data_IF_086674872701
#
_entry.id   IF_086674872701
#
_cell.length_a   1.000
_cell.length_b   1.000
_cell.length_c   1.000
_cell.angle_alpha   90.00
_cell.angle_beta   90.00
_cell.angle_gamma   90.00
#
_symmetry.space_group_name_H-M   'P 1'
#
loop_
_entity.id
_entity.type
_entity.pdbx_description
1 polymer ?
#
# COMPACT_ATOMS: atom_id res chain seq x y z
N UNK A 1 8.28 -10.58 -26.24
CA UNK A 1 9.38 -10.35 -25.22
C UNK A 1 8.45 -9.32 -24.01
N UNK A 2 8.01 -8.91 -24.11
CA UNK A 2 7.35 -8.09 -22.64
C UNK A 2 6.61 -8.58 -21.36
N UNK A 3 5.70 -9.78 -22.29
CA UNK A 3 5.04 -10.54 -21.46
C UNK A 3 5.52 -11.66 -20.59
N UNK A 4 6.99 -11.91 -21.61
CA UNK A 4 7.21 -12.74 -21.51
C UNK A 4 8.44 -12.64 -19.87
N UNK A 5 9.62 -11.60 -20.26
CA UNK A 5 9.69 -10.64 -19.13
C UNK A 5 9.05 -10.46 -17.88
N UNK A 6 7.60 -9.79 -18.09
CA UNK A 6 6.77 -9.85 -16.96
C UNK A 6 6.18 -11.32 -16.22
N UNK A 7 6.32 -12.44 -16.88
CA UNK A 7 5.74 -13.65 -16.53
C UNK A 7 7.19 -14.22 -15.68
N UNK A 8 8.15 -13.87 -15.92
CA UNK A 8 9.49 -13.84 -15.48
C UNK A 8 9.67 -13.22 -14.03
N UNK A 9 9.27 -11.88 -14.20
CA UNK A 9 9.36 -11.07 -12.76
C UNK A 9 8.22 -11.28 -11.79
N UNK A 10 7.20 -12.07 -12.28
CA UNK A 10 6.14 -12.37 -11.52
C UNK A 10 6.59 -13.66 -10.89
N UNK A 11 7.24 -14.99 -11.31
CA UNK A 11 7.91 -15.67 -10.86
C UNK A 11 9.05 -15.15 -9.59
N UNK A 12 9.63 -14.42 -9.66
CA UNK A 12 10.82 -13.65 -9.11
C UNK A 12 10.02 -12.94 -7.96
N UNK A 13 9.18 -12.40 -7.56
CA UNK A 13 8.32 -11.34 -6.89
C UNK A 13 7.54 -12.47 -6.24
N UNK A 14 6.91 -13.51 -6.88
CA UNK A 14 5.88 -14.17 -6.10
C UNK A 14 4.67 -13.85 -6.44
N UNK A 15 4.18 -12.86 -7.22
CA UNK A 15 2.97 -11.92 -7.24
C UNK A 15 3.18 -11.75 -9.11
N UNK A 16 1.75 -11.45 -9.25
CA UNK A 16 2.07 -10.81 -10.85
C UNK A 16 2.38 -9.57 -11.02
N UNK A 17 3.35 -9.17 -11.71
CA UNK A 17 3.97 -8.52 -12.27
C UNK A 17 4.20 -7.73 -13.20
N UNK A 18 3.47 -6.12 -13.56
CA UNK A 18 3.63 -5.81 -14.92
C UNK A 18 4.41 -4.54 -14.90
N UNK A 19 5.11 -4.41 -16.42
CA UNK A 19 5.95 -3.05 -16.54
C UNK A 19 5.45 -1.73 -16.95
N UNK A 20 5.90 -0.62 -16.19
CA UNK A 20 5.34 0.34 -16.98
C UNK A 20 6.33 0.98 -17.71
N UNK A 21 6.17 1.82 -18.87
CA UNK A 21 7.34 2.61 -19.19
C UNK A 21 7.50 4.36 -18.47
N UNK A 22 6.31 4.45 -18.14
CA UNK A 22 6.40 5.74 -17.48
C UNK A 22 7.03 5.93 -15.60
N UNK A 23 7.47 4.55 -15.68
CA UNK A 23 8.38 4.19 -13.96
C UNK A 23 7.45 4.52 -13.08
N UNK A 24 7.70 4.26 -11.88
CA UNK A 24 7.24 4.03 -10.78
C UNK A 24 5.99 5.32 -10.50
N UNK A 25 6.24 6.62 -11.21
CA UNK A 25 4.95 7.62 -11.05
C UNK A 25 3.74 7.06 -11.61
N UNK A 26 3.76 6.24 -13.11
CA UNK A 26 3.05 5.82 -13.43
C UNK A 26 2.16 4.42 -12.65
N UNK A 27 3.05 3.76 -12.34
CA UNK A 27 2.26 2.37 -11.48
C UNK A 27 1.79 2.78 -10.32
N UNK A 28 2.11 4.08 -9.70
CA UNK A 28 1.29 4.66 -8.54
C UNK A 28 -0.11 5.29 -8.96
N UNK A 29 0.40 5.92 -9.97
CA UNK A 29 -1.00 6.07 -10.99
C UNK A 29 -2.05 4.94 -10.76
N UNK A 30 -1.65 3.99 -11.72
CA UNK A 30 -2.14 2.61 -11.92
C UNK A 30 -2.72 1.95 -10.66
N UNK A 31 -1.67 1.90 -9.53
CA UNK A 31 -2.29 1.25 -8.28
C UNK A 31 -3.64 2.04 -7.90
N UNK A 32 -3.52 3.62 -7.29
CA UNK A 32 -4.57 4.26 -7.51
C UNK A 32 -6.09 4.29 -7.85
N UNK A 33 -5.51 3.60 -9.28
CA UNK A 33 -6.59 3.81 -10.38
C UNK A 33 -7.79 2.76 -10.19
N UNK A 34 -7.11 1.38 -9.63
CA UNK A 34 -7.33 -0.03 -9.52
C UNK A 34 -7.80 -0.22 -8.17
N UNK A 35 -7.30 0.63 -7.21
CA UNK A 35 -8.23 0.42 -6.07
C UNK A 35 -9.49 1.13 -5.84
N UNK A 36 -9.35 2.90 -6.78
CA UNK A 36 -11.01 3.43 -6.77
C UNK A 36 -11.85 2.67 -7.63
N UNK A 37 -11.45 1.65 -8.96
CA UNK A 37 -12.38 0.84 -9.58
C UNK A 37 -12.61 -0.13 -8.86
N UNK A 38 -12.14 -0.78 -7.92
CA UNK A 38 -12.48 -1.84 -6.78
C UNK A 38 -13.65 -1.50 -6.59
N UNK A 39 -13.07 -0.41 -5.57
CA UNK A 39 -13.80 0.29 -4.29
C UNK A 39 -15.42 0.83 -5.28
N UNK A 40 -15.22 1.29 -6.12
CA UNK A 40 -16.26 1.52 -7.01
C UNK A 40 -17.55 0.09 -7.20
N UNK A 41 -17.05 -0.61 -8.22
CA UNK A 41 -17.83 -1.99 -8.19
C UNK A 41 -18.30 -2.75 -6.54
N UNK A 42 -16.96 -2.95 -5.94
CA UNK A 42 -17.86 -2.95 -4.20
C UNK A 42 -18.78 -2.46 -3.53
N UNK A 43 -18.88 -1.63 -4.02
CA UNK A 43 -20.23 -0.25 -3.81
C UNK A 43 -21.74 -1.09 -4.45
N UNK A 44 -21.28 -1.29 -6.10
CA UNK A 44 -22.66 -1.46 -6.53
C UNK A 44 -23.34 -2.88 -5.97
N UNK A 45 -22.47 -3.93 -5.76
CA UNK A 45 -22.49 -5.27 -5.23
C UNK A 45 -23.12 -5.85 -3.92
N UNK A 46 -22.42 -5.37 -3.06
CA UNK A 46 -22.37 -5.03 -1.55
C UNK A 46 -23.49 -4.00 -0.73
N UNK A 47 -24.48 -4.93 -0.08
CA UNK A 47 -24.57 -4.10 1.35
C UNK A 47 -23.18 -4.11 2.68
N UNK A 48 -23.04 -2.66 2.83
CA UNK A 48 -22.19 -1.94 3.24
C UNK A 48 -21.86 -2.41 4.61
N UNK A 49 -21.32 -3.39 5.23
CA UNK A 49 -21.13 -3.46 6.92
C UNK A 49 -21.16 -2.19 8.23
N UNK A 50 -20.91 -0.95 7.09
CA UNK A 50 -20.67 0.48 7.54
C UNK A 50 -22.47 1.07 7.81
N UNK A 51 -22.69 1.25 8.43
CA UNK A 51 -24.15 1.71 8.64
C UNK A 51 -24.50 3.15 8.24
N UNK A 52 -23.69 3.60 7.63
CA UNK A 52 -23.81 5.41 7.13
C UNK A 52 -24.22 5.21 6.00
N UNK A 53 -25.00 6.62 5.61
CA UNK A 53 -25.62 6.40 4.23
C UNK A 53 -24.25 6.81 3.30
N UNK A 54 -24.14 5.97 2.16
CA UNK A 54 -23.51 6.66 1.41
C UNK A 54 -24.09 7.20 0.26
N UNK A 55 -23.57 8.38 0.06
CA UNK A 55 -23.59 9.14 -0.79
C UNK A 55 -23.41 8.36 -2.11
N UNK A 56 -23.92 8.15 -3.22
CA UNK A 56 -23.97 7.71 -4.54
C UNK A 56 -22.71 8.06 -4.71
N UNK A 57 -22.20 9.12 -4.75
CA UNK A 57 -21.27 9.73 -5.68
C UNK A 57 -19.88 9.88 -4.71
N UNK A 58 -19.88 9.31 -3.57
CA UNK A 58 -18.80 10.19 -2.66
C UNK A 58 -17.30 9.27 -2.85
N UNK A 59 -16.48 10.59 -3.37
CA UNK A 59 -15.39 10.07 -3.02
C UNK A 59 -14.47 8.92 -3.00
N UNK A 60 -14.05 8.15 -3.70
CA UNK A 60 -13.18 7.21 -2.75
C UNK A 60 -12.23 7.76 -1.69
N UNK A 61 -12.11 6.85 -0.58
CA UNK A 61 -10.97 7.57 0.59
C UNK A 61 -10.04 6.62 1.01
N UNK A 62 -8.82 7.52 0.82
CA UNK A 62 -7.28 6.21 1.23
C UNK A 62 -6.69 6.74 2.12
N UNK A 63 -6.64 6.19 3.21
CA UNK A 63 -5.85 6.41 4.29
C UNK A 63 -4.27 6.31 3.59
N UNK A 64 -3.24 7.59 3.95
CA UNK A 64 -2.43 7.77 3.76
C UNK A 64 -0.86 8.32 3.91
N UNK A 65 0.17 7.20 3.64
CA UNK A 65 1.22 7.89 4.50
C UNK A 65 1.68 9.35 4.44
N UNK A 66 1.82 10.21 5.08
CA UNK A 66 2.34 11.41 5.05
C UNK A 66 3.70 11.61 4.19
N UNK A 67 4.25 10.92 3.80
CA UNK A 67 5.85 10.63 2.96
C UNK A 67 5.33 10.34 1.37
N UNK A 68 4.03 10.37 1.19
CA UNK A 68 3.69 9.65 0.00
C UNK A 68 4.48 10.58 -0.99
N UNK A 69 4.74 10.18 -2.12
CA UNK A 69 5.58 11.06 -2.81
C UNK A 69 4.54 11.62 -3.76
N UNK A 70 4.84 12.62 -4.48
CA UNK A 70 3.71 13.58 -5.43
C UNK A 70 3.16 12.79 -6.54
N UNK A 71 3.47 12.09 -6.95
CA UNK A 71 2.34 11.05 -7.98
C UNK A 71 1.34 10.73 -7.19
N UNK A 72 1.49 10.19 -5.80
CA UNK A 72 0.05 9.96 -5.52
C UNK A 72 -0.37 11.15 -5.19
N UNK A 73 -0.31 12.10 -4.67
CA UNK A 73 -1.13 13.66 -4.73
C UNK A 73 -2.14 13.98 -6.09
N UNK A 74 -0.94 14.05 -7.10
CA UNK A 74 -1.62 13.98 -8.56
C UNK A 74 -2.51 12.94 -8.92
N UNK A 75 -2.32 11.91 -8.88
CA UNK A 75 -3.00 10.81 -8.87
C UNK A 75 -4.28 10.64 -8.31
N UNK A 76 -4.45 11.25 -7.23
CA UNK A 76 -5.69 11.39 -6.08
C UNK A 76 -6.55 12.60 -6.69
N UNK A 77 -5.85 13.50 -6.99
CA UNK A 77 -6.28 14.75 -7.78
C UNK A 77 -7.08 14.57 -9.26
N UNK A 78 -6.50 13.90 -9.69
CA UNK A 78 -6.86 13.22 -10.80
C UNK A 78 -8.11 12.37 -10.95
N UNK A 79 -7.91 11.34 -10.38
CA UNK A 79 -8.82 10.37 -10.39
C UNK A 79 -10.50 10.33 -9.22
N UNK A 80 -10.01 11.92 -8.44
CA UNK A 80 -11.15 12.05 -7.83
C UNK A 80 -11.29 11.56 -5.90
N UNK A 81 -10.05 11.15 -5.83
CA UNK A 81 -9.56 10.74 -4.75
C UNK A 81 -9.34 11.43 -3.07
N UNK A 82 -10.32 11.10 -2.29
CA UNK A 82 -9.84 12.07 -1.19
C UNK A 82 -8.88 11.23 0.02
N UNK A 83 -7.82 11.95 0.27
CA UNK A 83 -6.44 11.65 1.10
C UNK A 83 -6.76 11.54 2.63
N UNK A 84 -6.96 11.17 3.16
CA UNK A 84 -6.75 11.02 4.89
C UNK A 84 -5.37 10.80 4.91
N UNK A 85 -5.11 11.97 5.92
CA UNK A 85 -3.04 11.47 6.17
C UNK A 85 -3.16 10.93 7.60
N UNK A 86 -2.51 10.03 7.21
CA UNK A 86 -2.10 8.80 8.76
C UNK A 86 -0.83 10.17 9.73
N UNK A 87 -0.81 9.60 10.54
CA UNK A 87 -0.91 10.38 11.74
C UNK A 87 0.49 9.22 12.67
N UNK A 88 1.26 9.37 12.53
CA UNK A 88 1.70 8.09 13.70
C UNK A 88 2.39 9.16 14.96
N UNK A 89 2.11 8.30 16.14
CA UNK A 89 1.79 8.83 17.11
C UNK A 89 3.48 8.89 17.67
N UNK A 90 4.25 8.40 16.85
CA UNK A 90 5.75 8.70 16.99
C UNK A 90 5.65 9.97 16.43
N UNK A 91 5.37 10.61 15.66
CA UNK A 91 5.31 11.63 14.88
C UNK A 91 6.34 11.50 13.97
N UNK A 92 6.63 12.27 13.08
CA UNK A 92 7.27 11.81 11.29
C UNK A 92 7.60 13.44 10.97
N UNK A 93 8.21 13.46 9.58
CA UNK A 93 8.05 13.93 8.63
C UNK A 93 7.44 13.71 7.11
N UNK A 94 7.52 14.46 6.20
CA UNK A 94 7.31 14.16 4.77
C UNK A 94 8.79 13.28 4.48
N UNK A 95 9.75 13.19 4.63
CA UNK A 95 10.41 12.24 4.48
C UNK A 95 10.20 10.92 4.79
N UNK A 96 10.10 10.79 6.62
CA UNK A 96 9.73 9.81 6.96
C UNK A 96 8.60 9.59 8.13
N UNK A 97 7.76 9.06 7.91
CA UNK A 97 6.57 8.96 8.09
C UNK A 97 6.53 6.97 8.80
N UNK A 98 6.93 6.86 10.45
CA UNK A 98 7.06 5.67 10.93
C UNK A 98 5.42 5.51 11.21
N UNK A 99 4.60 5.26 10.31
CA UNK A 99 3.70 4.17 10.81
C UNK A 99 3.65 3.08 11.40
N UNK A 100 2.91 2.51 12.26
CA UNK A 100 2.95 1.29 12.93
C UNK A 100 1.63 0.56 12.86
N UNK A 101 0.97 -0.73 12.89
CA UNK A 101 -0.24 -1.38 12.90
C UNK A 101 -1.15 -0.75 13.87
N UNK A 102 -0.56 -0.08 14.97
CA UNK A 102 -1.34 0.38 15.55
C UNK A 102 -1.92 1.96 15.41
N UNK A 103 -1.13 2.57 14.72
CA UNK A 103 -1.52 4.05 14.00
C UNK A 103 -2.59 3.80 12.94
N UNK A 104 -2.46 2.70 11.97
CA UNK A 104 -3.52 1.98 10.70
C UNK A 104 -4.45 1.57 11.70
N UNK A 105 -4.64 0.95 12.74
CA UNK A 105 -5.91 0.70 13.43
C UNK A 105 -6.59 1.37 14.12
N UNK A 106 -5.90 2.68 14.64
CA UNK A 106 -6.78 3.78 15.08
C UNK A 106 -7.38 4.79 13.78
N UNK A 107 -6.97 5.21 12.84
CA UNK A 107 -6.84 5.95 11.90
C UNK A 107 -8.41 4.82 11.27
N UNK A 108 -8.45 3.81 11.24
CA UNK A 108 -9.24 2.94 10.05
C UNK A 108 -10.27 3.32 11.69
N UNK A 109 -10.42 3.00 12.75
CA UNK A 109 -11.85 3.35 13.62
C UNK A 109 -12.33 4.62 13.28
N UNK A 110 -11.13 5.35 13.68
CA UNK A 110 -11.72 7.07 12.91
C UNK A 110 -12.07 6.97 12.36
N UNK A 111 -12.00 6.58 10.85
CA UNK A 111 -12.81 6.92 9.33
C UNK A 111 -14.44 6.69 9.72
N UNK A 112 -14.80 8.19 9.10
CA UNK A 112 -16.58 7.77 9.32
C UNK A 112 -17.35 6.58 7.94
N UNK A 113 -15.94 6.41 7.37
CA UNK A 113 -16.64 5.85 6.28
C UNK A 113 -15.58 4.23 5.82
N UNK A 114 -15.59 3.15 4.95
CA UNK A 114 -14.75 2.32 5.20
C UNK A 114 -13.58 3.00 3.56
N UNK A 115 -12.39 3.26 3.87
CA UNK A 115 -11.51 3.32 3.13
C UNK A 115 -11.50 2.47 2.00
N UNK A 116 -10.97 3.28 0.73
CA UNK A 116 -10.94 2.50 -0.28
C UNK A 116 -9.59 1.28 -0.27
N UNK A 117 -8.38 1.99 0.43
CA UNK A 117 -7.26 1.41 0.54
C UNK A 117 -6.63 2.26 2.01
N UNK A 118 -5.60 1.57 2.28
CA UNK A 118 -4.51 2.30 2.84
C UNK A 118 -3.60 2.29 2.21
N UNK A 119 -2.74 3.36 2.14
CA UNK A 119 -1.40 3.43 1.33
C UNK A 119 -0.10 3.97 2.32
N UNK A 120 0.97 3.31 2.20
CA UNK A 120 1.92 3.58 2.55
C UNK A 120 3.30 3.80 1.75
N UNK A 121 4.26 4.18 2.18
CA UNK A 121 5.70 4.03 1.61
C UNK A 121 7.12 3.30 2.02
N UNK A 122 7.54 2.15 1.60
CA UNK A 122 8.40 1.62 2.57
C UNK A 122 9.04 0.95 1.50
N UNK A 123 10.17 1.26 1.51
CA UNK A 123 11.13 1.74 2.29
C UNK A 123 10.59 3.22 2.10
N UNK A 124 10.87 4.47 3.00
CA UNK A 124 11.06 5.58 2.88
C UNK A 124 12.24 5.64 2.09
N UNK A 125 12.52 7.92 2.46
CA UNK A 125 13.09 8.34 1.37
C UNK A 125 14.86 8.29 2.64
N UNK A 126 14.59 7.97 3.57
CA UNK A 126 15.59 7.66 4.62
C UNK A 126 16.38 6.18 4.13
N UNK A 127 15.29 5.43 3.67
CA UNK A 127 15.55 3.58 4.40
C UNK A 127 14.69 2.86 5.50
N UNK A 128 14.23 4.00 6.42
CA UNK A 128 12.99 3.18 6.66
C UNK A 128 12.12 2.28 6.42
N UNK A 129 11.63 0.81 7.14
CA UNK A 129 11.11 0.03 6.43
C UNK A 129 10.06 -0.35 7.40
N UNK A 130 8.88 -0.21 6.99
CA UNK A 130 7.45 -0.35 8.10
C UNK A 130 7.29 -2.09 8.75
N UNK A 131 6.70 -2.43 9.19
CA UNK A 131 5.99 -3.22 9.92
C UNK A 131 4.66 -3.34 8.71
N UNK A 132 4.93 -4.09 7.97
CA UNK A 132 4.15 -4.22 6.42
C UNK A 132 3.47 -5.05 6.96
N UNK A 133 4.06 -6.45 7.48
CA UNK A 133 3.18 -8.00 7.73
C UNK A 133 1.92 -7.71 8.95
N UNK A 134 2.48 -6.39 9.88
CA UNK A 134 0.93 -6.58 10.80
C UNK A 134 0.26 -5.05 10.51
N UNK A 135 0.73 -4.27 9.53
CA UNK A 135 -0.12 -3.75 8.61
C UNK A 135 -1.03 -4.36 8.01
N UNK A 136 -0.90 -5.13 7.05
CA UNK A 136 -1.65 -5.85 6.37
C UNK A 136 -2.85 -6.78 7.19
N UNK A 137 -2.20 -7.65 8.21
CA UNK A 137 -3.13 -7.75 9.28
C UNK A 137 -4.11 -7.03 9.63
N UNK A 138 -4.12 -5.94 10.32
CA UNK A 138 -5.22 -4.77 10.68
C UNK A 138 -5.40 -4.78 9.11
N UNK A 139 -5.05 -4.10 8.02
CA UNK A 139 -6.20 -3.70 6.78
C UNK A 139 -6.82 -4.82 6.50
N UNK A 140 -6.19 -6.14 6.78
CA UNK A 140 -7.12 -7.18 6.16
C UNK A 140 -7.99 -7.53 7.19
N UNK A 141 -7.79 -7.62 8.28
CA UNK A 141 -9.24 -7.28 9.54
C UNK A 141 -10.25 -6.78 9.28
N UNK A 142 -10.22 -5.35 8.89
CA UNK A 142 -11.24 -4.43 8.79
C UNK A 142 -11.38 -4.55 7.16
N UNK A 143 -11.18 -5.48 5.93
CA UNK A 143 -11.57 -5.78 4.44
C UNK A 143 -11.15 -4.47 3.88
N UNK A 144 -10.26 -3.87 4.42
CA UNK A 144 -9.54 -3.09 3.64
C UNK A 144 -8.26 -3.43 3.01
N UNK A 145 -7.96 -2.94 1.28
CA UNK A 145 -6.48 -3.42 1.14
C UNK A 145 -5.63 -2.55 0.97
N UNK A 146 -4.44 -2.93 1.04
CA UNK A 146 -3.07 -2.35 1.29
C UNK A 146 -1.95 -2.66 0.25
N UNK A 147 -1.96 -1.16 -0.13
CA UNK A 147 -1.29 -0.72 -1.22
C UNK A 147 0.08 -0.17 -0.57
N UNK A 148 1.33 -0.31 -1.76
CA UNK A 148 2.83 -0.12 -0.80
C UNK A 148 3.87 0.56 -1.51
N UNK A 149 3.68 1.77 -1.88
CA UNK A 149 4.72 2.46 -2.29
C UNK A 149 5.94 2.17 -2.24
N UNK A 150 6.49 1.01 -3.12
CA UNK A 150 8.06 -0.12 -2.46
C UNK A 150 9.15 0.17 -3.98
N UNK A 151 9.22 1.56 -4.30
CA UNK A 151 9.84 2.13 -5.41
C UNK A 151 11.57 1.77 -4.95
N UNK A 152 11.68 2.48 -3.62
CA UNK A 152 13.19 1.76 -3.19
C UNK A 152 13.17 0.87 -2.72
N UNK A 153 12.45 -0.35 -2.62
CA UNK A 153 12.94 -1.64 -1.51
C UNK A 153 12.58 -3.08 -2.68
N UNK A 154 12.61 -2.74 -4.07
CA UNK A 154 12.47 -4.14 -4.74
C UNK A 154 13.50 -5.18 -4.55
N UNK A 155 14.91 -4.43 -3.91
CA UNK A 155 15.95 -5.32 -3.50
C UNK A 155 15.46 -6.27 -2.35
N UNK A 156 14.50 -5.63 -1.66
CA UNK A 156 14.41 -6.54 -0.47
C UNK A 156 13.87 -8.39 -0.75
N UNK A 157 13.27 -8.58 -2.06
CA UNK A 157 12.43 -9.57 -2.32
C UNK A 157 14.17 -10.89 -2.45
N UNK A 158 15.13 -10.20 -2.82
CA UNK A 158 16.94 -10.60 -2.91
C UNK A 158 17.55 -11.05 -1.91
N UNK A 159 16.94 -10.72 -0.94
CA UNK A 159 17.90 -10.24 0.70
C UNK A 159 17.88 -11.86 0.93
N UNK A 160 19.23 -12.57 1.63
CA UNK A 160 19.54 -13.55 2.20
C UNK A 160 18.19 -13.91 3.06
N UNK A 161 17.81 -14.96 2.73
CA UNK A 161 16.61 -15.48 4.16
C UNK A 161 17.10 -16.41 5.05
N UNK A 162 17.95 -16.47 6.08
CA UNK A 162 18.59 -16.98 6.52
C UNK A 162 18.83 -18.44 5.90
N UNK A 163 19.94 -19.00 6.25
CA UNK A 163 20.68 -20.18 6.14
C UNK A 163 21.69 -20.42 7.08
N UNK A 164 21.82 -21.46 7.26
CA UNK A 164 22.60 -22.13 8.95
C UNK A 164 24.07 -21.61 9.06
N UNK A 165 24.65 -20.73 8.11
CA UNK A 165 26.11 -20.83 8.63
C UNK A 165 26.53 -19.35 8.79
N UNK A 166 26.20 -18.88 8.74
CA UNK A 166 26.49 -16.86 8.91
C UNK A 166 25.66 -15.62 8.73
N UNK A 167 25.33 -15.03 10.16
CA UNK A 167 24.34 -13.87 10.83
C UNK A 167 23.26 -14.20 10.20
N UNK A 168 22.27 -13.95 11.03
CA UNK A 168 21.13 -13.64 11.36
C UNK A 168 20.37 -13.22 10.46
N UNK A 169 19.94 -13.23 9.48
CA UNK A 169 19.30 -12.84 8.63
C UNK A 169 17.71 -12.47 8.71
N UNK A 170 17.26 -13.41 9.54
CA UNK A 170 15.98 -13.51 9.78
C UNK A 170 15.18 -11.98 10.29
N UNK A 171 16.42 -10.79 10.40
CA UNK A 171 15.62 -9.44 10.95
C UNK A 171 15.76 -9.03 9.87
N UNK A 172 16.30 -9.23 8.52
CA UNK A 172 15.60 -8.81 6.98
C UNK A 172 14.50 -8.27 7.04
N UNK A 173 13.49 -7.16 6.58
CA UNK A 173 11.99 -7.20 5.80
C UNK A 173 11.66 -8.03 5.05
N UNK A 174 10.64 -8.70 4.99
CA UNK A 174 10.31 -8.68 3.84
C UNK A 174 9.72 -7.94 2.97
N UNK A 175 9.63 -8.26 1.55
CA UNK A 175 9.41 -7.60 0.71
C UNK A 175 7.85 -7.65 0.63
N UNK A 176 7.21 -6.37 0.36
CA UNK A 176 5.60 -6.18 0.68
C UNK A 176 4.95 -6.97 0.26
N UNK A 177 5.53 -7.61 -0.78
CA UNK A 177 4.42 -8.97 -1.92
C UNK A 177 4.47 -9.99 -0.81
N UNK A 178 5.18 -10.68 -0.20
CA UNK A 178 5.51 -11.67 0.88
C UNK A 178 4.80 -11.32 2.56
N UNK A 179 5.42 -9.91 2.67
CA UNK A 179 4.52 -9.20 3.76
C UNK A 179 2.76 -9.42 3.65
N UNK A 180 2.13 -9.57 2.74
CA UNK A 180 1.09 -9.70 2.61
C UNK A 180 0.63 -7.77 2.25
N UNK A 181 0.71 -7.20 1.49
CA UNK A 181 0.50 -6.14 0.98
C UNK A 181 -0.23 -6.58 -0.53
N UNK A 182 -1.89 -5.95 -1.33
CA UNK A 182 -2.65 -6.38 -1.89
C UNK A 182 -1.89 -6.02 -2.88
N UNK A 183 -1.17 -5.00 -3.47
CA UNK A 183 -0.35 -4.16 -4.82
C UNK A 183 0.77 -3.20 -3.43
N UNK A 184 1.44 -3.76 -4.98
CA UNK A 184 2.89 -2.53 -4.36
C UNK A 184 3.77 -2.51 -6.10
#
# INVERSE_FOLDING_TARGET
>A
IIAESERNASRLFGADTFYSAGGSTLCIQVMLYLLAADFRERRNGETCRFDLPDEPNASPLILAGRNAHKAFVNAAALLGIQPVWLRPAAGGTYHSCPITPTDVHTALAACPRRPAAVYVTSPDYLGNVLDIAGIARVCHAAGVPLAVDNAHGAYLRFLPKGGAEQRDFSAFPLHPTEAGADIC
#
